data_IF_444037673902
#
_entry.id   IF_444037673902
#
_cell.length_a   1.000
_cell.length_b   1.000
_cell.length_c   1.000
_cell.angle_alpha   90.00
_cell.angle_beta   90.00
_cell.angle_gamma   90.00
#
_symmetry.space_group_name_H-M   'P 1'
#
loop_
_entity.id
_entity.type
_entity.pdbx_description
1 polymer ?
#
# COMPACT_ATOMS: atom_id res chain seq x y z
N UNK A 1 -25.69 -21.43 18.45
CA UNK A 1 -24.51 -21.20 17.50
C UNK A 1 -24.98 -21.00 16.28
N UNK A 2 -24.78 -19.83 15.89
CA UNK A 2 -24.37 -19.89 14.41
C UNK A 2 -24.16 -20.73 13.26
N UNK A 3 -24.66 -20.65 12.46
CA UNK A 3 -24.12 -21.82 11.20
C UNK A 3 -22.50 -21.08 10.86
N UNK A 4 -21.19 -21.93 10.84
CA UNK A 4 -20.44 -21.85 9.84
C UNK A 4 -20.41 -21.11 8.49
N UNK A 5 -20.47 -19.99 8.36
CA UNK A 5 -20.91 -19.37 6.80
C UNK A 5 -19.41 -19.83 5.70
N UNK A 6 -19.27 -20.79 5.50
CA UNK A 6 -18.08 -21.08 4.33
C UNK A 6 -18.82 -20.62 2.81
N UNK A 7 -18.31 -19.42 1.93
CA UNK A 7 -18.42 -18.62 0.66
C UNK A 7 -18.76 -19.82 0.05
N UNK A 8 -19.10 -19.76 -1.05
CA UNK A 8 -19.33 -20.94 -2.35
C UNK A 8 -17.99 -20.71 -2.82
N UNK A 9 -17.34 -21.19 -3.85
CA UNK A 9 -16.32 -20.77 -5.01
C UNK A 9 -16.14 -19.59 -5.89
N UNK A 10 -17.76 -19.35 -6.19
CA UNK A 10 -17.23 -17.77 -6.95
C UNK A 10 -17.36 -17.29 -6.15
N UNK A 11 -17.90 -16.84 -4.75
CA UNK A 11 -17.93 -15.71 -3.90
C UNK A 11 -16.15 -16.02 -3.43
N UNK A 12 -15.31 -16.87 -3.02
CA UNK A 12 -14.80 -17.09 -2.61
C UNK A 12 -13.64 -16.36 -3.56
N UNK A 13 -13.97 -16.93 -5.42
CA UNK A 13 -13.02 -16.21 -6.48
C UNK A 13 -13.51 -14.53 -6.34
N UNK A 14 -14.63 -13.93 -6.42
CA UNK A 14 -14.82 -12.30 -5.99
C UNK A 14 -13.63 -11.62 -4.99
N UNK A 15 -13.84 -12.57 -4.00
CA UNK A 15 -13.16 -12.03 -2.49
C UNK A 15 -11.71 -11.81 -3.13
N UNK A 16 -10.94 -12.65 -4.01
CA UNK A 16 -9.45 -13.22 -4.30
C UNK A 16 -8.92 -12.32 -4.79
N UNK A 17 -9.88 -11.66 -5.79
CA UNK A 17 -9.77 -11.02 -7.52
C UNK A 17 -9.93 -9.53 -7.05
N UNK A 18 -10.53 -9.19 -5.83
CA UNK A 18 -10.94 -7.99 -5.57
C UNK A 18 -9.92 -7.52 -4.44
N UNK A 19 -9.50 -8.06 -3.81
CA UNK A 19 -8.18 -8.26 -2.74
C UNK A 19 -6.56 -7.92 -4.05
N UNK A 20 -6.64 -9.39 -4.90
CA UNK A 20 -5.76 -8.63 -5.32
C UNK A 20 -5.27 -7.37 -6.45
N UNK A 21 -6.74 -7.32 -6.81
CA UNK A 21 -6.67 -5.82 -6.99
C UNK A 21 -6.78 -4.78 -6.47
N UNK A 22 -6.92 -4.58 -5.16
CA UNK A 22 -6.39 -3.82 -4.47
C UNK A 22 -4.89 -3.50 -3.97
N UNK A 23 -4.28 -5.17 -3.62
CA UNK A 23 -2.82 -4.86 -3.35
C UNK A 23 -2.25 -4.19 -5.15
N UNK A 24 -2.39 -4.73 -5.87
CA UNK A 24 -1.59 -4.31 -6.88
C UNK A 24 -1.61 -2.72 -6.92
N UNK A 25 -3.02 -2.09 -6.89
CA UNK A 25 -3.04 -0.63 -7.20
C UNK A 25 -2.33 -0.18 -5.91
N UNK A 26 -2.46 -0.62 -4.22
CA UNK A 26 -1.54 -0.05 -3.37
C UNK A 26 0.25 -0.17 -3.80
N UNK A 27 0.43 -1.45 -4.59
CA UNK A 27 1.93 -1.52 -5.09
C UNK A 27 2.63 -0.75 -6.16
N UNK A 28 1.49 -0.36 -7.11
CA UNK A 28 1.97 0.91 -8.01
C UNK A 28 1.86 2.27 -7.55
N UNK A 29 0.78 2.35 -6.52
CA UNK A 29 0.64 3.71 -5.53
C UNK A 29 2.17 4.03 -4.97
N UNK A 30 2.71 2.98 -4.06
CA UNK A 30 3.85 2.90 -3.48
C UNK A 30 4.86 3.19 -4.51
N UNK A 31 5.28 2.49 -5.67
CA UNK A 31 6.41 2.37 -6.38
C UNK A 31 6.21 4.60 -6.95
N UNK A 32 5.20 4.78 -7.25
CA UNK A 32 4.60 5.96 -7.86
C UNK A 32 5.31 6.89 -6.92
N UNK A 33 5.14 7.21 -5.81
CA UNK A 33 5.74 8.02 -4.83
C UNK A 33 7.07 7.43 -4.60
N UNK A 34 7.64 6.35 -4.66
CA UNK A 34 9.03 6.38 -4.55
C UNK A 34 9.73 7.09 -5.73
N UNK A 35 9.22 6.70 -7.00
CA UNK A 35 9.96 7.78 -7.84
C UNK A 35 9.89 9.08 -7.79
N UNK A 36 8.13 9.85 -7.57
CA UNK A 36 8.02 11.11 -7.23
C UNK A 36 9.16 11.83 -5.95
N UNK A 37 9.47 11.26 -4.77
CA UNK A 37 10.20 11.22 -3.73
C UNK A 37 11.90 11.29 -4.69
N UNK A 38 12.14 10.40 -4.84
CA UNK A 38 13.62 10.67 -5.85
C UNK A 38 13.54 11.91 -6.60
N UNK A 39 13.05 11.87 -7.62
CA UNK A 39 13.14 13.07 -8.30
C UNK A 39 12.73 14.30 -7.87
N UNK A 40 12.27 14.77 -6.63
CA UNK A 40 11.90 15.83 -5.98
C UNK A 40 13.38 16.00 -5.39
N UNK A 41 13.86 14.94 -4.38
CA UNK A 41 15.07 15.23 -3.50
C UNK A 41 16.51 15.16 -4.54
N UNK A 42 16.04 15.35 -5.84
CA UNK A 42 17.16 15.20 -7.10
C UNK A 42 16.34 17.22 -7.43
N UNK A 43 15.63 17.50 -7.37
CA UNK A 43 15.39 18.60 -7.57
C UNK A 43 16.00 19.68 -6.57
N UNK A 44 15.60 19.25 -5.06
CA UNK A 44 15.84 19.94 -4.24
C UNK A 44 17.70 19.93 -3.73
N UNK A 45 18.44 19.08 -4.18
CA UNK A 45 19.71 19.24 -4.29
C UNK A 45 20.20 20.02 -5.21
N UNK A 46 19.99 20.00 -6.53
CA UNK A 46 19.73 21.10 -7.31
C UNK A 46 19.58 22.70 -7.09
N UNK A 47 18.32 22.40 -6.33
CA UNK A 47 18.25 23.95 -6.03
C UNK A 47 18.12 23.72 -4.46
N UNK A 48 18.65 23.80 -2.92
CA UNK A 48 18.58 23.89 -1.58
C UNK A 48 18.11 24.88 -0.94
N UNK A 49 17.82 26.26 -1.29
CA UNK A 49 16.39 26.98 -0.96
C UNK A 49 15.38 26.75 -1.04
N UNK A 50 15.07 26.02 -1.88
CA UNK A 50 13.34 25.88 -2.59
C UNK A 50 12.48 25.32 -1.61
N UNK A 51 11.78 26.05 -1.19
CA UNK A 51 11.15 25.94 -0.18
C UNK A 51 10.24 25.23 -0.25
N UNK A 52 9.40 25.22 -1.62
CA UNK A 52 8.11 24.57 -1.99
C UNK A 52 9.01 22.95 -2.33
N UNK A 53 9.99 22.53 -2.84
CA UNK A 53 10.55 21.62 -2.59
C UNK A 53 10.88 20.73 -1.21
N UNK A 54 11.07 21.40 -0.51
CA UNK A 54 11.42 20.51 0.55
C UNK A 54 10.27 20.40 1.38
N UNK A 55 8.98 21.21 1.09
CA UNK A 55 7.77 20.66 1.55
C UNK A 55 7.28 19.25 0.90
N UNK A 56 7.61 19.39 -0.09
CA UNK A 56 6.86 18.52 -1.30
C UNK A 56 7.63 17.16 -0.86
N UNK A 57 9.11 17.23 -0.29
CA UNK A 57 9.93 15.85 -0.19
C UNK A 57 9.47 15.54 1.11
N UNK A 58 9.44 16.17 1.75
CA UNK A 58 8.35 16.04 3.81
C UNK A 58 7.13 15.83 3.42
N UNK A 59 6.43 16.28 2.59
CA UNK A 59 5.41 15.18 2.24
C UNK A 59 5.33 13.97 1.64
N UNK A 60 5.58 13.65 1.25
CA UNK A 60 5.85 12.34 0.34
C UNK A 60 6.64 11.45 1.32
N UNK A 61 7.93 11.82 1.72
CA UNK A 61 8.57 10.89 2.79
C UNK A 61 7.27 10.74 3.95
N UNK A 62 6.30 11.48 4.12
CA UNK A 62 5.31 11.17 5.48
C UNK A 62 4.29 10.20 4.87
N UNK A 63 3.73 10.47 3.60
CA UNK A 63 2.95 10.02 2.80
C UNK A 63 4.06 8.13 2.56
N UNK A 64 4.53 7.80 2.26
CA UNK A 64 5.45 6.84 1.92
C UNK A 64 5.39 5.82 3.26
N UNK A 65 6.05 6.74 4.51
CA UNK A 65 5.85 6.12 6.30
C UNK A 65 4.47 5.53 6.62
N UNK A 66 3.45 6.86 6.11
CA UNK A 66 2.24 6.26 6.28
C UNK A 66 1.90 5.06 5.66
N UNK A 67 1.79 4.60 4.69
CA UNK A 67 1.52 3.31 3.62
C UNK A 67 2.57 2.53 4.20
N UNK A 68 3.97 2.38 4.49
CA UNK A 68 4.86 1.28 5.03
C UNK A 68 3.86 0.64 6.21
N UNK A 69 3.70 1.79 7.33
CA UNK A 69 3.20 1.53 8.45
C UNK A 69 1.87 0.70 8.50
N UNK A 70 0.79 1.11 7.34
CA UNK A 70 -0.50 0.48 7.16
C UNK A 70 -0.01 -1.13 6.47
N UNK A 71 0.51 -1.33 5.61
CA UNK A 71 1.40 -2.36 4.86
C UNK A 71 2.34 -2.87 5.20
N UNK A 72 2.95 -3.01 6.47
CA UNK A 72 4.47 -3.35 6.04
C UNK A 72 5.02 -4.08 4.87
N UNK A 73 4.14 -5.39 4.64
CA UNK A 73 4.88 -6.22 3.36
C UNK A 73 5.12 -5.68 2.20
N UNK A 74 4.90 -3.83 1.95
CA UNK A 74 4.71 -3.41 0.69
C UNK A 74 6.42 -3.26 1.11
N UNK A 75 6.77 -2.59 2.18
CA UNK A 75 8.58 -2.35 1.64
C UNK A 75 9.26 -3.52 1.62
N UNK A 76 9.22 -4.95 2.36
CA UNK A 76 9.63 -5.94 2.27
C UNK A 76 9.80 -6.77 1.03
N UNK A 77 8.78 -6.45 0.16
CA UNK A 77 9.47 -7.07 -1.32
C UNK A 77 8.03 -8.21 -1.16
N UNK A 78 8.18 -8.72 0.02
CA UNK A 78 6.92 -9.95 0.27
C UNK A 78 5.73 -9.81 -0.09
N UNK A 79 5.24 -10.76 -0.80
CA UNK A 79 3.89 -10.90 -1.62
C UNK A 79 2.92 -10.27 -0.42
N UNK A 80 1.88 -9.66 -0.68
CA UNK A 80 0.80 -9.38 0.21
C UNK A 80 -0.04 -11.01 0.76
N UNK A 81 -0.19 -11.40 2.05
CA UNK A 81 -0.42 -12.66 2.47
C UNK A 81 -2.38 -12.22 2.46
N UNK A 82 -3.10 -12.92 1.51
CA UNK A 82 -4.23 -13.14 1.38
C UNK A 82 -5.16 -13.27 3.02
N UNK A 83 -5.57 -12.45 3.61
CA UNK A 83 -6.27 -12.82 5.17
C UNK A 83 -7.42 -13.66 4.62
N UNK A 84 -7.22 -14.76 5.12
CA UNK A 84 -8.53 -16.08 5.00
C UNK A 84 -9.23 -15.52 5.98
N UNK A 85 -10.03 -14.84 5.82
CA UNK A 85 -11.18 -14.72 7.15
C UNK A 85 -11.98 -16.00 6.80
N UNK A 86 -11.92 -16.79 7.60
CA UNK A 86 -12.94 -17.74 8.38
C UNK A 86 -13.33 -17.04 9.29
N UNK A 87 -14.49 -16.48 9.21
CA UNK A 87 -15.07 -15.34 10.15
C UNK A 87 -15.29 -16.36 11.78
N UNK A 88 -14.42 -16.61 12.58
CA UNK A 88 -14.89 -17.11 13.91
C UNK A 88 -15.37 -15.90 14.52
N UNK A 89 -16.84 -15.73 14.57
CA UNK A 89 -16.93 -15.11 15.65
C UNK A 89 -17.26 -15.78 17.00
N UNK A 90 -16.57 -15.09 18.06
CA UNK A 90 -16.49 -15.51 19.34
C UNK A 90 -17.52 -14.68 20.36
#
# INVERSE_FOLDING_TARGET
MSPQYIPDETELFDRIWKYRRSVQHLEREYLDLRVRLRDAAAALRSDPQNQELKSQVNYLEGRLQDLESRYPWISTGNPSEIPFCINSTV
#
